data_IF_327337317748
#
_entry.id   IF_327337317748
#
_cell.length_a   1.000
_cell.length_b   1.000
_cell.length_c   1.000
_cell.angle_alpha   90.00
_cell.angle_beta   90.00
_cell.angle_gamma   90.00
#
_symmetry.space_group_name_H-M   'P 1'
#
loop_
_entity.id
_entity.type
_entity.pdbx_description
1 polymer ?
#
# COMPACT_ATOMS: atom_id res chain seq x y z
N UNK A 1 -21.34 -54.67 3.55
CA UNK A 1 -21.52 -53.22 4.03
C UNK A 1 -20.56 -52.12 3.79
N UNK A 2 -20.35 -51.75 3.05
CA UNK A 2 -18.92 -50.49 2.52
C UNK A 2 -19.58 -49.47 3.07
N UNK A 3 -18.82 -48.98 4.53
CA UNK A 3 -18.90 -47.37 4.34
C UNK A 3 -17.99 -46.35 3.36
N UNK A 4 -18.64 -45.63 2.78
CA UNK A 4 -17.96 -44.70 1.87
C UNK A 4 -17.44 -44.06 2.56
N UNK A 5 -16.25 -44.05 3.41
CA UNK A 5 -15.27 -42.99 3.79
C UNK A 5 -14.52 -42.01 2.05
N UNK A 6 -15.71 -41.33 1.93
CA UNK A 6 -15.24 -39.96 0.99
C UNK A 6 -14.22 -39.53 1.89
N UNK A 7 -13.33 -39.36 2.08
CA UNK A 7 -12.60 -38.04 2.98
C UNK A 7 -12.52 -37.26 1.92
N UNK A 8 -12.86 -36.09 1.93
CA UNK A 8 -12.73 -34.91 0.79
C UNK A 8 -11.19 -34.59 1.17
N UNK A 9 -10.67 -34.87 -0.08
CA UNK A 9 -9.42 -34.47 -0.61
C UNK A 9 -9.35 -33.04 -0.73
N UNK A 10 -10.36 -32.18 0.43
CA UNK A 10 -10.48 -30.66 0.58
C UNK A 10 -8.76 -30.12 -0.24
N UNK A 11 -8.80 -30.08 -1.56
CA UNK A 11 -7.72 -28.94 -2.67
C UNK A 11 -6.77 -28.07 -1.79
N UNK A 12 -5.55 -28.35 -1.45
CA UNK A 12 -5.30 -27.49 -0.66
C UNK A 12 -4.30 -26.36 -1.97
N UNK A 13 -4.84 -26.90 -3.12
CA UNK A 13 -4.31 -25.91 -4.53
C UNK A 13 -4.83 -24.63 -4.22
N UNK A 14 -6.06 -24.49 -4.05
CA UNK A 14 -6.87 -23.03 -3.95
C UNK A 14 -6.49 -21.88 -2.92
N UNK A 15 -6.41 -22.83 -1.44
CA UNK A 15 -5.85 -21.44 -0.60
C UNK A 15 -4.13 -21.28 -0.59
N UNK A 16 -3.49 -21.87 -1.07
CA UNK A 16 -2.06 -22.05 -1.93
C UNK A 16 -2.07 -21.08 -3.11
N UNK A 17 -2.46 -21.30 -4.22
CA UNK A 17 -2.57 -20.08 -5.14
C UNK A 17 -3.22 -18.71 -4.81
N UNK A 18 -4.14 -18.45 -4.12
CA UNK A 18 -4.25 -17.24 -3.34
C UNK A 18 -3.49 -16.43 -2.74
N UNK A 19 -2.71 -17.09 -1.79
CA UNK A 19 -1.50 -16.64 -0.84
C UNK A 19 -0.45 -16.28 -1.72
N UNK A 20 -0.07 -17.06 -2.99
CA UNK A 20 0.90 -16.96 -3.38
C UNK A 20 0.62 -16.33 -4.88
N UNK A 21 -0.33 -15.81 -5.08
CA UNK A 21 -1.07 -14.83 -5.95
C UNK A 21 -0.86 -13.31 -5.51
N UNK A 22 -1.07 -13.10 -4.04
CA UNK A 22 -1.04 -12.10 -3.66
C UNK A 22 0.22 -11.54 -3.06
N UNK A 23 1.15 -12.72 -3.10
CA UNK A 23 2.49 -12.22 -3.01
C UNK A 23 3.28 -12.30 -4.17
N UNK A 24 3.04 -12.92 -5.10
CA UNK A 24 3.35 -12.14 -6.81
C UNK A 24 2.95 -10.77 -7.25
N UNK A 25 1.53 -10.73 -6.46
CA UNK A 25 1.19 -9.18 -6.47
C UNK A 25 1.98 -8.03 -6.25
N UNK A 26 2.62 -8.36 -4.65
CA UNK A 26 3.49 -7.42 -3.73
C UNK A 26 5.03 -7.41 -4.19
N UNK A 27 5.21 -8.55 -4.95
CA UNK A 27 6.34 -8.33 -5.57
C UNK A 27 6.59 -7.71 -7.47
N UNK A 28 5.22 -7.72 -7.88
CA UNK A 28 5.47 -7.57 -9.13
C UNK A 28 5.03 -5.59 -9.36
N UNK A 29 4.31 -5.43 -8.24
CA UNK A 29 4.05 -4.01 -7.98
C UNK A 29 5.23 -2.88 -7.02
N UNK A 30 6.15 -3.97 -6.65
CA UNK A 30 7.44 -3.39 -5.96
C UNK A 30 8.59 -3.29 -6.86
N UNK A 31 8.59 -4.39 -8.11
CA UNK A 31 9.19 -4.00 -9.64
C UNK A 31 8.88 -2.95 -9.70
N UNK A 32 7.69 -2.67 -10.16
CA UNK A 32 7.30 -1.82 -11.34
C UNK A 32 7.16 -0.38 -10.78
N UNK A 33 7.19 -0.17 -9.63
CA UNK A 33 7.57 1.14 -8.68
C UNK A 33 9.04 1.52 -8.89
N UNK A 34 10.12 0.60 -8.26
CA UNK A 34 11.42 0.47 -8.63
C UNK A 34 11.56 0.63 -9.91
N UNK A 35 11.05 0.26 -10.81
CA UNK A 35 11.86 -0.02 -12.10
C UNK A 35 11.39 1.57 -13.01
N UNK A 36 9.99 2.30 -12.30
CA UNK A 36 9.70 3.75 -12.06
C UNK A 36 10.89 4.61 -11.72
N UNK A 37 11.35 4.69 -10.84
CA UNK A 37 12.38 5.09 -10.28
C UNK A 37 13.41 5.27 -10.22
N UNK A 38 14.38 3.88 -11.05
CA UNK A 38 15.56 3.67 -11.36
C UNK A 38 15.51 4.32 -13.03
N UNK A 39 14.61 4.19 -13.67
CA UNK A 39 14.53 5.57 -14.87
C UNK A 39 14.36 6.21 -14.61
N UNK A 40 14.09 7.21 -14.03
CA UNK A 40 14.02 8.63 -13.59
C UNK A 40 15.01 9.09 -12.71
N UNK A 41 15.84 8.48 -11.96
CA UNK A 41 17.51 8.55 -11.60
C UNK A 41 18.28 8.24 -12.44
N UNK A 42 18.10 7.25 -13.59
CA UNK A 42 19.12 7.24 -14.69
C UNK A 42 18.89 8.22 -15.62
N UNK A 43 17.83 9.15 -15.69
CA UNK A 43 17.97 10.60 -16.35
C UNK A 43 18.42 11.21 -15.73
N UNK A 44 18.07 11.45 -14.55
CA UNK A 44 18.70 12.96 -13.52
C UNK A 44 20.63 12.46 -13.17
N UNK A 45 20.78 11.68 -13.70
CA UNK A 45 21.97 11.42 -13.71
C UNK A 45 22.75 11.38 -14.85
N UNK A 46 21.72 11.19 -16.14
CA UNK A 46 22.84 11.79 -17.25
C UNK A 46 22.57 13.33 -17.72
N UNK A 47 21.47 13.61 -16.66
CA UNK A 47 21.46 15.31 -16.99
C UNK A 47 22.55 16.37 -16.20
N UNK A 48 22.97 15.63 -15.00
CA UNK A 48 23.72 15.79 -14.00
C UNK A 48 25.57 15.57 -14.42
N UNK A 49 25.80 15.21 -15.97
CA UNK A 49 26.80 15.47 -16.85
C UNK A 49 27.26 16.65 -17.02
N UNK A 50 29.10 17.29 -17.00
CA UNK A 50 28.90 18.61 -16.80
C UNK A 50 29.69 18.98 -18.45
N UNK A 51 28.53 18.90 -19.37
CA UNK A 51 28.61 19.40 -20.80
C UNK A 51 27.72 20.21 -21.40
N UNK A 52 28.01 21.43 -20.82
CA UNK A 52 28.01 22.59 -21.85
C UNK A 52 26.63 23.38 -21.63
N UNK A 53 26.97 24.22 -20.95
CA UNK A 53 26.80 25.46 -20.95
C UNK A 53 25.37 26.06 -21.78
N UNK A 54 23.87 25.37 -20.81
CA UNK A 54 22.54 26.31 -21.55
C UNK A 54 21.84 27.12 -19.76
N UNK A 55 22.01 28.46 -20.01
CA UNK A 55 21.61 29.04 -18.65
C UNK A 55 19.78 28.69 -18.90
N UNK A 56 19.45 27.72 -18.88
CA UNK A 56 18.05 27.97 -18.09
C UNK A 56 17.86 27.99 -16.27
N UNK A 57 17.29 28.62 -15.81
CA UNK A 57 16.66 28.36 -14.59
C UNK A 57 16.19 27.36 -14.50
N UNK A 58 16.50 26.30 -14.13
CA UNK A 58 16.05 25.15 -13.29
C UNK A 58 15.53 25.67 -12.09
N UNK A 59 14.32 25.54 -11.62
CA UNK A 59 13.84 25.45 -10.22
C UNK A 59 14.54 24.40 -9.85
N UNK A 60 15.16 24.45 -8.63
CA UNK A 60 15.99 23.70 -7.66
C UNK A 60 15.68 22.57 -7.40
N UNK A 61 15.46 21.44 -7.80
CA UNK A 61 15.27 19.89 -7.54
C UNK A 61 15.68 20.12 -6.08
N UNK A 62 14.82 19.82 -5.13
CA UNK A 62 14.81 19.33 -3.45
C UNK A 62 16.36 18.74 -3.84
N UNK A 63 17.30 19.05 -2.75
CA UNK A 63 18.28 18.42 -2.51
C UNK A 63 18.56 16.94 -2.59
N UNK A 64 19.47 16.07 -3.61
CA UNK A 64 19.73 14.74 -3.57
C UNK A 64 19.78 14.08 -2.35
N UNK A 65 20.45 15.11 -1.54
CA UNK A 65 20.82 14.49 0.23
C UNK A 65 19.72 13.51 0.87
N UNK A 66 18.36 14.30 0.57
CA UNK A 66 17.57 12.99 1.27
C UNK A 66 17.21 11.54 0.53
N UNK A 67 17.20 11.22 -0.50
CA UNK A 67 16.69 10.34 -1.35
C UNK A 67 17.12 9.39 -0.69
N UNK A 68 18.76 8.76 -0.06
CA UNK A 68 19.27 7.83 0.40
C UNK A 68 18.61 7.80 1.77
N UNK A 69 18.35 8.56 2.49
CA UNK A 69 17.54 8.13 4.06
C UNK A 69 15.98 8.07 3.44
N UNK A 70 15.43 8.12 2.35
CA UNK A 70 13.93 7.85 2.36
C UNK A 70 14.30 6.23 1.72
N UNK A 71 15.47 5.96 1.02
CA UNK A 71 15.41 4.59 0.70
C UNK A 71 16.06 3.80 2.07
N UNK A 72 16.50 4.16 2.77
CA UNK A 72 16.58 3.49 3.81
C UNK A 72 15.39 2.73 4.53
N UNK A 73 14.56 4.32 4.79
CA UNK A 73 13.84 4.45 5.95
C UNK A 73 12.31 3.21 5.07
N UNK A 74 12.83 3.20 3.59
CA UNK A 74 11.82 2.21 2.82
C UNK A 74 11.85 0.95 3.03
N UNK A 75 13.52 0.56 3.20
CA UNK A 75 13.84 -0.72 3.68
C UNK A 75 13.72 -1.70 4.99
N UNK A 76 14.31 -0.24 5.94
CA UNK A 76 14.28 -0.44 7.67
C UNK A 76 12.24 -0.66 7.39
N UNK A 77 11.28 0.24 7.05
CA UNK A 77 9.63 -0.45 7.04
C UNK A 77 9.25 -1.48 6.57
N UNK A 78 9.77 -2.06 5.19
CA UNK A 78 9.60 -3.41 4.94
C UNK A 78 10.16 -4.89 5.39
N UNK A 79 11.27 -4.54 5.97
CA UNK A 79 12.19 -5.17 6.64
C UNK A 79 11.10 -5.67 8.33
N UNK A 80 10.59 -4.50 8.81
CA UNK A 80 9.92 -4.27 10.17
C UNK A 80 8.90 -4.82 9.74
N UNK A 81 8.18 -4.67 8.86
CA UNK A 81 6.56 -4.87 8.38
C UNK A 81 6.59 -6.69 8.03
N UNK A 82 7.65 -7.10 7.21
CA UNK A 82 7.91 -8.62 7.56
C UNK A 82 8.60 -9.60 7.77
N UNK A 83 8.76 -8.62 8.84
CA UNK A 83 9.36 -9.20 10.58
C UNK A 83 7.91 -9.69 11.36
N UNK A 84 7.31 -9.13 11.43
CA UNK A 84 6.38 -8.86 12.10
C UNK A 84 4.89 -9.84 11.41
N UNK A 85 5.21 -9.71 10.42
CA UNK A 85 4.12 -10.59 9.54
C UNK A 85 4.39 -11.81 9.62
N UNK A 86 5.43 -12.06 9.08
CA UNK A 86 6.14 -13.56 9.35
C UNK A 86 5.77 -14.58 10.97
N UNK A 87 6.45 -13.35 11.58
CA UNK A 87 5.97 -13.71 13.40
C UNK A 87 4.43 -14.03 13.77
N UNK A 88 3.59 -13.40 12.97
CA UNK A 88 1.74 -13.76 12.85
C UNK A 88 1.38 -14.93 12.31
N UNK A 89 2.25 -14.73 11.09
CA UNK A 89 1.74 -16.18 9.98
C UNK A 89 2.61 -17.50 11.21
N UNK A 90 3.40 -17.44 11.63
CA UNK A 90 3.87 -18.37 12.77
C UNK A 90 3.15 -18.35 14.16
N UNK A 91 2.71 -17.77 14.73
CA UNK A 91 1.62 -17.64 15.57
C UNK A 91 0.49 -17.97 15.58
N UNK A 92 -0.68 -17.76 14.45
CA UNK A 92 -1.40 -18.26 13.58
C UNK A 92 -1.44 -19.35 13.98
N UNK A 93 -0.53 -20.07 12.71
CA UNK A 93 0.00 -21.54 12.21
C UNK A 93 0.18 -22.59 13.80
N UNK A 94 0.52 -21.78 14.67
CA UNK A 94 0.73 -22.59 16.10
C UNK A 94 -0.76 -22.95 16.48
N UNK A 95 -1.36 -21.68 16.29
CA UNK A 95 -2.52 -21.66 17.30
C UNK A 95 -3.65 -22.70 16.08
N UNK A 96 -3.50 -22.60 14.92
CA UNK A 96 -4.29 -23.69 14.07
C UNK A 96 -4.08 -25.07 14.39
N UNK A 97 -2.89 -25.28 14.75
CA UNK A 97 -2.18 -26.23 14.41
C UNK A 97 -2.62 -27.21 15.77
N UNK A 98 -2.26 -26.39 17.03
CA UNK A 98 -2.50 -26.81 18.61
C UNK A 98 -4.22 -27.37 18.59
N UNK A 99 -5.01 -26.43 17.65
CA UNK A 99 -6.51 -26.74 17.94
C UNK A 99 -7.37 -27.90 16.94
N UNK A 100 -6.31 -28.60 15.64
CA UNK A 100 -6.49 -29.55 14.80
C UNK A 100 -5.43 -30.29 15.62
N UNK A 101 -4.67 -30.35 16.84
CA UNK A 101 -4.12 -31.76 17.35
C UNK A 101 -2.90 -32.12 16.42
N UNK A 102 -2.14 -31.45 15.41
CA UNK A 102 -1.42 -31.61 14.39
C UNK A 102 -0.07 -31.56 15.09
N UNK A 103 0.96 -32.64 15.11
CA UNK A 103 1.91 -32.88 15.80
C UNK A 103 2.86 -32.21 15.38
N UNK A 104 3.69 -31.24 16.54
CA UNK A 104 4.66 -30.84 15.87
C UNK A 104 5.92 -31.82 15.37
N UNK A 105 6.08 -31.44 14.12
CA UNK A 105 7.31 -32.51 13.16
C UNK A 105 6.72 -32.90 11.79
N UNK A 106 5.38 -33.12 11.84
CA UNK A 106 4.07 -33.86 10.49
C UNK A 106 4.76 -32.64 9.28
N UNK A 107 4.30 -33.18 8.26
CA UNK A 107 4.21 -32.53 7.09
C UNK A 107 3.34 -30.89 7.69
N UNK A 108 4.09 -30.05 6.81
CA UNK A 108 3.23 -28.56 7.37
C UNK A 108 2.35 -28.68 6.97
N UNK A 109 1.23 -28.59 7.32
CA UNK A 109 -0.33 -28.57 6.48
C UNK A 109 -0.40 -27.09 6.27
N UNK A 110 0.05 -26.17 5.46
CA UNK A 110 0.14 -24.89 5.34
C UNK A 110 -1.39 -24.62 4.30
N UNK A 111 -1.74 -25.73 3.20
CA UNK A 111 -2.84 -25.60 2.52
C UNK A 111 -4.04 -25.58 3.73
N UNK A 112 -3.95 -26.75 4.69
CA UNK A 112 -5.29 -26.64 4.96
C UNK A 112 -5.53 -25.50 6.46
N UNK A 113 -4.13 -25.24 6.82
CA UNK A 113 -3.80 -23.66 7.78
C UNK A 113 -4.52 -22.86 7.08
N UNK A 114 -4.38 -22.47 5.59
CA UNK A 114 -5.13 -21.25 4.80
C UNK A 114 -6.28 -21.41 4.51
N UNK A 115 -6.79 -22.81 4.44
CA UNK A 115 -8.02 -22.95 4.10
C UNK A 115 -9.41 -22.60 5.46
N UNK A 116 -8.61 -22.66 6.42
CA UNK A 116 -9.25 -22.68 7.41
C UNK A 116 -9.35 -21.76 8.70
N UNK A 117 -8.30 -20.90 8.32
CA UNK A 117 -7.84 -19.47 8.97
C UNK A 117 -7.93 -18.48 7.75
N UNK A 118 -8.60 -17.32 8.13
CA UNK A 118 -9.21 -15.89 7.76
C UNK A 118 -7.82 -14.81 7.96
N UNK A 119 -7.08 -15.35 7.58
CA UNK A 119 -5.67 -14.37 8.49
C UNK A 119 -5.78 -12.65 8.10
N UNK A 120 -6.39 -12.45 7.03
CA UNK A 120 -6.94 -10.77 6.79
C UNK A 120 -7.92 -10.57 8.33
N UNK A 121 -8.63 -11.33 8.25
CA UNK A 121 -9.83 -11.58 9.74
C UNK A 121 -8.94 -10.96 10.94
N UNK A 122 -8.05 -12.14 10.99
CA UNK A 122 -7.68 -12.39 12.04
C UNK A 122 -6.79 -11.14 12.41
N UNK A 123 -5.74 -10.64 11.23
CA UNK A 123 -4.98 -9.86 11.51
C UNK A 123 -5.43 -8.44 11.84
N UNK A 124 -6.22 -7.87 11.31
CA UNK A 124 -7.74 -6.77 11.77
C UNK A 124 -8.06 -6.79 12.40
N UNK A 125 -8.84 -8.36 13.39
CA UNK A 125 -9.34 -8.71 14.16
C UNK A 125 -8.79 -8.13 15.55
N UNK A 126 -7.16 -8.47 15.03
CA UNK A 126 -5.93 -8.37 16.17
C UNK A 126 -6.02 -7.21 16.53
N UNK A 127 -5.46 -6.35 15.62
CA UNK A 127 -5.34 -4.42 15.05
C UNK A 127 -6.55 -3.66 15.90
N UNK A 128 -7.81 -4.29 16.30
CA UNK A 128 -8.91 -3.43 16.47
C UNK A 128 -9.43 -3.76 17.98
N UNK A 129 -8.89 -5.36 18.81
CA UNK A 129 -9.46 -6.16 19.70
C UNK A 129 -9.82 -5.23 20.61
N UNK A 130 -8.62 -4.36 21.04
CA UNK A 130 -8.49 -3.49 21.99
C UNK A 130 -8.80 -1.89 21.89
N UNK A 131 -9.14 -0.96 22.50
CA UNK A 131 -9.24 0.12 22.60
C UNK A 131 -8.24 0.76 22.26
N UNK A 132 -6.46 0.23 22.60
CA UNK A 132 -5.75 0.81 22.92
C UNK A 132 -4.90 0.55 21.28
N UNK A 133 -4.85 -0.40 20.84
CA UNK A 133 -4.51 -0.70 19.50
C UNK A 133 -5.38 -0.28 18.76
N UNK A 134 -7.13 -0.06 18.52
CA UNK A 134 -7.77 0.58 17.89
C UNK A 134 -7.64 1.98 17.49
N UNK A 135 -6.78 2.52 18.52
CA UNK A 135 -6.47 4.13 18.63
C UNK A 135 -4.89 4.44 17.41
N UNK A 136 -4.50 3.13 17.37
CA UNK A 136 -3.20 3.32 16.96
C UNK A 136 -3.56 3.00 15.44
N UNK A 137 -4.34 1.47 14.81
CA UNK A 137 -5.23 1.39 13.81
C UNK A 137 -5.63 2.46 13.14
N UNK A 138 -6.69 3.43 13.79
CA UNK A 138 -6.99 4.96 13.57
C UNK A 138 -6.32 5.62 12.67
N UNK A 139 -4.94 6.11 13.42
CA UNK A 139 -4.11 7.11 13.24
C UNK A 139 -3.49 6.41 11.71
N UNK A 140 -2.99 5.38 11.63
CA UNK A 140 -2.78 4.59 9.92
C UNK A 140 -4.01 4.64 8.90
N UNK A 141 -5.14 4.62 9.29
CA UNK A 141 -6.42 5.39 8.27
C UNK A 141 -5.93 6.96 8.06
N UNK A 142 -6.32 7.33 8.66
CA UNK A 142 -5.63 8.72 8.97
C UNK A 142 -4.83 9.26 8.58
N UNK A 143 -3.28 8.39 8.44
CA UNK A 143 -1.91 9.05 7.65
C UNK A 143 -2.68 8.58 6.47
N UNK A 144 -3.29 7.83 6.06
CA UNK A 144 -3.46 7.17 4.45
C UNK A 144 -4.39 7.94 3.81
N UNK A 145 -5.31 8.39 4.48
CA UNK A 145 -6.42 9.13 4.09
C UNK A 145 -5.77 10.44 3.27
N UNK A 146 -5.00 11.18 4.55
CA UNK A 146 -4.28 12.53 4.31
C UNK A 146 -3.41 12.05 3.14
N UNK A 147 -2.59 11.30 3.38
CA UNK A 147 -1.61 10.86 2.11
C UNK A 147 -2.34 10.64 0.84
N UNK A 148 -3.26 10.00 0.48
CA UNK A 148 -3.26 9.84 -0.64
C UNK A 148 -3.94 11.23 -1.75
N UNK A 149 -4.82 12.35 -0.68
CA UNK A 149 -4.82 13.43 -1.31
C UNK A 149 -2.96 14.11 -1.72
N UNK A 150 -2.41 14.31 -1.00
CA UNK A 150 -1.22 14.51 -1.00
C UNK A 150 -0.27 13.89 -2.43
N UNK A 151 -0.40 12.66 -2.51
CA UNK A 151 -0.39 11.65 -3.46
C UNK A 151 -0.73 12.32 -4.73
N UNK A 152 -1.87 12.62 -4.68
CA UNK A 152 -2.73 12.81 -5.73
C UNK A 152 -2.51 14.11 -6.30
N UNK A 153 -2.33 15.27 -5.31
CA UNK A 153 -1.67 16.41 -5.76
C UNK A 153 -0.10 16.66 -6.43
N UNK A 154 0.80 16.11 -5.33
CA UNK A 154 2.42 16.03 -6.03
C UNK A 154 2.37 15.16 -6.90
N UNK A 155 1.56 13.99 -7.04
CA UNK A 155 1.43 12.78 -8.26
C UNK A 155 1.58 14.02 -9.42
N UNK A 156 0.27 14.73 -9.64
CA UNK A 156 -0.26 15.62 -10.54
C UNK A 156 1.05 16.44 -11.15
N UNK A 157 1.47 17.45 -10.04
CA UNK A 157 2.19 18.64 -10.21
C UNK A 157 3.51 17.96 -10.66
N UNK A 158 4.17 16.78 -10.51
CA UNK A 158 5.23 16.45 -10.96
C UNK A 158 5.30 15.11 -11.99
N UNK A 159 4.12 15.13 -12.58
CA UNK A 159 3.74 13.96 -13.59
C UNK A 159 5.09 12.85 -13.27
N UNK A 160 4.07 12.10 -12.25
CA UNK A 160 4.58 10.69 -11.68
C UNK A 160 3.47 9.94 -11.98
N UNK A 161 4.05 8.77 -12.84
CA UNK A 161 2.78 7.76 -13.28
C UNK A 161 2.93 6.61 -11.96
N UNK A 162 1.46 5.84 -12.41
CA UNK A 162 1.44 4.97 -11.65
C UNK A 162 0.66 5.33 -10.24
N UNK A 163 0.46 6.57 -10.11
CA UNK A 163 0.21 6.70 -8.76
C UNK A 163 -1.10 5.81 -8.13
N UNK A 164 -1.83 5.12 -8.36
CA UNK A 164 -2.77 4.08 -8.11
C UNK A 164 -1.61 2.76 -7.49
N UNK A 165 -0.41 2.65 -8.11
CA UNK A 165 0.61 1.49 -8.05
C UNK A 165 1.06 1.83 -6.36
N UNK A 166 1.23 2.96 -5.71
CA UNK A 166 1.35 3.76 -4.96
C UNK A 166 0.92 3.79 -3.48
N UNK A 167 -0.54 3.48 -3.74
CA UNK A 167 -1.97 3.52 -3.31
C UNK A 167 -2.02 2.06 -2.80
N UNK A 168 -2.29 1.37 -4.22
CA UNK A 168 -2.01 -0.88 -3.73
C UNK A 168 -1.46 -1.18 -2.98
N UNK A 169 0.22 -0.52 -3.71
CA UNK A 169 1.10 -1.06 -2.75
C UNK A 169 0.99 -0.95 -1.07
N UNK A 170 1.03 0.60 -0.57
CA UNK A 170 0.38 1.04 0.87
C UNK A 170 -0.63 0.24 1.77
N UNK A 171 -1.68 -0.47 0.49
CA UNK A 171 -2.70 -1.36 1.28
C UNK A 171 -2.37 -2.89 1.27
N UNK A 172 -1.55 -3.38 0.40
CA UNK A 172 -1.24 -4.80 0.25
C UNK A 172 0.17 -4.88 1.14
N UNK A 173 1.17 -4.48 1.28
CA UNK A 173 2.57 -4.78 2.01
C UNK A 173 2.81 -3.73 3.14
N UNK A 174 2.86 -2.48 2.77
CA UNK A 174 2.53 -1.19 3.89
C UNK A 174 2.68 0.10 3.51
N UNK A 175 2.08 0.53 4.45
CA UNK A 175 1.57 2.47 4.27
C UNK A 175 3.03 3.02 3.91
N UNK A 176 3.78 2.63 5.30
CA UNK A 176 5.01 3.64 5.29
C UNK A 176 6.71 2.84 4.40
N UNK A 177 6.35 2.17 3.77
CA UNK A 177 7.11 1.69 2.45
C UNK A 177 7.01 2.21 1.67
N UNK A 178 5.21 1.89 1.33
CA UNK A 178 4.83 2.93 -0.05
C UNK A 178 5.20 4.46 0.45
N UNK A 179 4.84 5.22 1.48
CA UNK A 179 4.88 6.28 1.30
C UNK A 179 6.39 6.73 1.48
N UNK A 180 7.50 6.03 1.51
CA UNK A 180 9.06 6.88 1.19
C UNK A 180 9.04 6.60 0.05
N UNK A 181 8.60 5.35 -0.85
CA UNK A 181 8.95 5.58 -2.22
C UNK A 181 8.64 6.12 -3.04
N UNK A 182 7.32 7.05 -2.14
CA UNK A 182 6.70 8.04 -2.80
C UNK A 182 7.52 9.40 -2.62
N UNK A 183 8.16 9.44 -0.90
CA UNK A 183 9.01 10.41 -1.08
C UNK A 183 10.25 10.70 -2.61
N UNK A 184 10.48 9.47 -2.39
CA UNK A 184 11.62 9.24 -3.60
C UNK A 184 11.16 9.50 -4.88
N UNK A 185 9.85 9.43 -4.87
CA UNK A 185 9.32 9.81 -6.91
C UNK A 185 9.49 10.94 -6.78
N UNK A 186 8.88 11.76 -5.94
CA UNK A 186 8.40 13.13 -5.31
C UNK A 186 10.39 14.05 -5.35
N UNK A 187 11.31 13.47 -5.10
CA UNK A 187 12.57 13.75 -5.17
C UNK A 187 13.28 13.52 -6.04
N UNK A 188 13.16 12.23 -7.25
CA UNK A 188 13.55 12.23 -8.28
C UNK A 188 12.67 12.98 -9.54
N UNK A 189 11.44 13.49 -9.23
CA UNK A 189 10.66 14.30 -10.33
C UNK A 189 11.06 15.48 -10.26
N UNK A 190 11.34 16.41 -11.12
CA UNK A 190 11.21 18.23 -11.51
C UNK A 190 9.45 18.32 -10.81
N UNK A 191 9.82 19.74 -10.79
CA UNK A 191 8.47 20.55 -11.11
C UNK A 191 7.74 20.47 -12.70
N UNK A 192 6.66 20.61 -12.60
CA UNK A 192 6.08 20.98 -14.31
C UNK A 192 6.51 22.47 -14.35
N UNK A 193 6.98 23.15 -13.54
CA UNK A 193 7.43 24.35 -14.11
C UNK A 193 8.80 24.64 -14.82
N UNK A 194 9.47 23.67 -15.57
CA UNK A 194 10.66 23.98 -15.93
C UNK A 194 10.27 23.67 -17.82
N UNK A 195 8.90 23.33 -18.15
CA UNK A 195 8.25 23.12 -19.19
C UNK A 195 7.40 24.64 -19.53
N UNK A 196 8.19 25.48 -20.96
CA UNK A 196 8.09 27.03 -21.25
C UNK A 196 6.06 26.92 -21.29
N UNK A 197 5.54 27.84 -20.20
CA UNK A 197 4.45 27.99 -19.90
C UNK A 197 3.75 28.98 -20.71
N UNK A 198 2.71 28.02 -21.71
CA UNK A 198 1.70 29.34 -22.27
C UNK A 198 0.52 29.27 -21.44
N UNK A 199 -0.44 30.88 -21.51
CA UNK A 199 -0.67 31.01 -20.68
C UNK A 199 -1.89 29.58 -20.22
N UNK A 200 -2.17 29.09 -21.42
CA UNK A 200 -3.19 27.94 -20.90
C UNK A 200 -2.56 26.71 -20.37
N UNK A 201 -1.28 26.60 -19.89
CA UNK A 201 -0.52 25.48 -19.48
C UNK A 201 -0.43 26.10 -17.34
N UNK A 202 -0.64 27.21 -17.56
CA UNK A 202 -0.31 27.95 -16.40
C UNK A 202 -1.99 27.39 -15.09
N UNK A 203 -3.00 27.44 -15.92
CA UNK A 203 -4.49 27.39 -15.81
C UNK A 203 -4.67 25.63 -15.52
N UNK A 204 -3.70 24.54 -15.93
CA UNK A 204 -3.56 23.33 -16.41
C UNK A 204 -2.73 23.00 -14.96
N UNK A 205 -2.12 24.12 -14.19
CA UNK A 205 -1.33 23.27 -13.27
C UNK A 205 -1.34 23.87 -12.04
N UNK A 206 -2.75 24.78 -11.98
CA UNK A 206 -3.13 25.47 -10.17
C UNK A 206 -4.87 24.40 -10.84
N UNK A 207 -5.06 23.53 -11.70
CA UNK A 207 -6.80 22.93 -11.44
C UNK A 207 -6.23 21.98 -9.76
N UNK A 208 -7.47 22.25 -8.91
CA UNK A 208 -7.50 21.02 -8.43
C UNK A 208 -8.84 20.63 -8.79
N UNK A 209 -9.35 19.29 -7.90
CA UNK A 209 -10.73 19.12 -8.10
C UNK A 209 -11.45 19.63 -7.29
N UNK A 210 -12.64 19.97 -7.54
CA UNK A 210 -13.80 20.44 -6.42
C UNK A 210 -13.61 20.15 -5.00
N UNK A 211 -13.63 20.45 -3.96
CA UNK A 211 -13.30 20.25 -2.67
C UNK A 211 -13.90 19.07 -1.93
N UNK A 212 -15.61 19.23 -2.33
CA UNK A 212 -16.22 17.96 -2.05
C UNK A 212 -15.79 16.45 -2.83
N UNK A 213 -15.19 16.39 -3.86
CA UNK A 213 -14.73 15.04 -4.57
C UNK A 213 -13.41 14.70 -4.30
N UNK A 214 -13.26 15.91 -3.45
CA UNK A 214 -11.99 15.22 -2.14
C UNK A 214 -12.32 14.69 -0.79
N UNK A 215 -13.23 15.94 0.06
CA UNK A 215 -13.33 15.26 1.12
C UNK A 215 -14.49 14.88 1.02
N UNK A 216 -15.46 14.33 0.68
CA UNK A 216 -16.57 12.98 0.26
C UNK A 216 -16.04 11.31 0.78
N UNK A 217 -14.84 11.18 -0.17
CA UNK A 217 -14.29 9.45 0.41
C UNK A 217 -13.43 9.70 1.24
N UNK A 218 -12.68 10.47 1.97
CA UNK A 218 -12.00 10.91 3.25
C UNK A 218 -13.14 10.98 4.07
N UNK A 219 -14.37 11.84 4.34
CA UNK A 219 -14.98 12.06 5.61
C UNK A 219 -16.52 10.17 5.30
N UNK A 220 -16.21 9.90 4.00
CA UNK A 220 -16.61 8.13 3.85
C UNK A 220 -15.63 7.45 4.66
N UNK A 221 -14.55 7.25 4.19
CA UNK A 221 -13.41 6.38 5.47
C UNK A 221 -13.40 6.62 6.70
N UNK A 222 -13.68 7.84 7.16
CA UNK A 222 -13.56 8.06 8.65
C UNK A 222 -14.61 7.84 9.63
N UNK A 223 -16.13 7.60 8.50
CA UNK A 223 -17.77 7.64 9.38
C UNK A 223 -17.19 6.21 9.59
N UNK A 224 -16.77 5.21 8.22
CA UNK A 224 -16.63 3.85 7.64
C UNK A 224 -15.13 2.98 9.15
N UNK A 225 -14.51 4.02 9.18
CA UNK A 225 -13.17 3.74 10.83
C UNK A 225 -13.81 3.65 11.96
N UNK A 226 -14.49 4.84 12.31
CA UNK A 226 -15.43 5.20 13.52
C UNK A 226 -16.22 3.70 13.71
N UNK A 227 -16.88 3.73 12.67
CA UNK A 227 -17.98 2.45 12.79
C UNK A 227 -17.35 1.14 12.92
N UNK A 228 -16.09 0.89 13.03
CA UNK A 228 -15.36 -0.44 13.05
C UNK A 228 -15.42 -0.78 14.45
N UNK A 229 -15.69 -0.10 15.64
CA UNK A 229 -15.89 -1.40 17.19
C UNK A 229 -16.94 -1.75 17.18
N UNK A 230 -18.29 -1.29 16.46
CA UNK A 230 -19.58 -1.49 16.34
C UNK A 230 -19.52 -2.93 15.52
N UNK A 231 -18.90 -2.60 14.53
CA UNK A 231 -18.89 -4.36 13.59
C UNK A 231 -18.06 -5.54 13.71
N UNK A 232 -17.54 -5.42 14.78
CA UNK A 232 -16.07 -6.00 15.28
C UNK A 232 -17.12 -7.57 15.28
N UNK A 233 -17.74 -7.87 15.88
CA UNK A 233 -18.32 -9.05 15.90
C UNK A 233 -19.74 -9.67 14.90
N UNK A 234 -19.65 -8.50 14.00
CA UNK A 234 -20.70 -9.14 12.60
C UNK A 234 -20.22 -9.63 11.85
N UNK A 235 -20.64 -9.92 10.55
CA UNK A 235 -20.24 -10.71 9.31
C UNK A 235 -19.82 -9.11 8.37
N UNK A 236 -20.35 -8.44 8.78
CA UNK A 236 -19.83 -6.81 8.26
C UNK A 236 -18.61 -6.62 8.36
N UNK A 237 -17.93 -6.77 9.43
CA UNK A 237 -16.70 -6.38 9.81
C UNK A 237 -15.33 -5.93 8.54
N UNK A 238 -15.65 -7.44 7.43
CA UNK A 238 -14.73 -6.99 6.03
C UNK A 238 -15.00 -6.09 5.39
N UNK A 239 -16.18 -6.45 5.23
CA UNK A 239 -17.23 -5.01 4.38
C UNK A 239 -16.49 -3.67 4.84
N UNK A 240 -16.76 -3.40 5.96
CA UNK A 240 -16.66 -1.93 6.54
C UNK A 240 -15.07 -1.70 6.09
N UNK A 241 -14.00 -2.71 6.40
CA UNK A 241 -12.92 -2.60 6.35
C UNK A 241 -12.84 -2.36 5.26
N UNK A 242 -13.11 -3.15 4.40
CA UNK A 242 -12.85 -2.60 2.70
C UNK A 242 -13.78 -1.53 2.46
N UNK A 243 -14.02 -0.25 2.60
CA UNK A 243 -14.82 0.72 2.43
C UNK A 243 -13.41 1.52 2.46
N UNK A 244 -12.77 2.16 3.59
CA UNK A 244 -11.64 2.75 3.25
C UNK A 244 -10.55 2.50 2.24
N UNK A 245 -10.59 1.09 2.15
CA UNK A 245 -9.46 0.84 1.02
C UNK A 245 -9.75 1.16 -0.10
N UNK A 246 -11.35 0.88 -0.98
CA UNK A 246 -11.90 1.42 -1.93
C UNK A 246 -11.69 3.18 -2.36
N UNK A 247 -12.42 3.88 -1.41
CA UNK A 247 -12.36 4.98 -1.38
C UNK A 247 -11.01 5.64 -1.34
N UNK A 248 -9.90 5.58 -0.76
CA UNK A 248 -8.55 5.88 -0.58
C UNK A 248 -8.08 5.78 -2.18
N UNK A 249 -8.49 5.03 -3.32
CA UNK A 249 -8.25 5.31 -4.26
C UNK A 249 -8.40 6.48 -5.19
N UNK A 250 -9.73 7.29 -4.97
CA UNK A 250 -10.37 8.24 -5.54
C UNK A 250 -9.39 9.61 -5.66
N UNK A 251 -8.93 9.99 -4.30
CA UNK A 251 -8.18 11.27 -4.71
C UNK A 251 -6.26 10.97 -5.68
N UNK A 252 -6.10 9.75 -5.95
CA UNK A 252 -4.92 9.51 -7.17
C UNK A 252 -5.43 9.87 -8.08
N UNK A 253 -7.12 9.59 -8.40
CA UNK A 253 -6.94 8.75 -9.78
C UNK A 253 -7.75 10.12 -10.59
N UNK A 254 -8.64 11.01 -9.45
CA UNK A 254 -8.94 12.44 -10.04
C UNK A 254 -8.51 13.33 -10.69
N UNK A 255 -6.99 13.12 -9.65
CA UNK A 255 -5.82 14.12 -10.08
C UNK A 255 -5.35 13.42 -11.16
N UNK A 256 -5.50 12.42 -12.20
CA UNK A 256 -5.08 12.01 -13.68
C UNK A 256 -5.97 12.80 -14.49
N UNK A 257 -7.10 12.73 -14.11
CA UNK A 257 -8.00 13.46 -15.29
C UNK A 257 -7.71 15.24 -15.78
#
# INVERSE_FOLDING_TARGET
>A
MSADTSYYSTSNVRPIAIFTSYMLLCLCLTILILRALFSKATLKSSYLSPSKQQTHHFSPARSPEFGPLFAALAIISLATTWHYMLRFFSASYHSWASTNDVLPGDNMELGLWLNDTSLFKEAWGTAVATPARFWWTQQIFFFTAGWSVVMGYEGHRRKIPHLWAFMLLGQVVAVSFASNLFFLAVLLSPLRQAEKFTSDSRIRLTWTPPAVLLAAPLVITFLSVASIPYTFNSPNFLLMLSVPHIFLFIPPLLYRI
#
